data_IF_757611499645
#
_entry.id   IF_757611499645
#
_cell.length_a   1.000
_cell.length_b   1.000
_cell.length_c   1.000
_cell.angle_alpha   90.00
_cell.angle_beta   90.00
_cell.angle_gamma   90.00
#
_symmetry.space_group_name_H-M   'P 1'
#
loop_
_entity.id
_entity.type
_entity.pdbx_description
1 polymer ?
#
# COMPACT_ATOMS: atom_id res chain seq x y z
N UNK A 1 12.57 5.80 4.66
CA UNK A 1 11.83 4.58 4.23
C UNK A 1 12.97 3.56 3.26
N UNK A 2 13.09 1.76 4.26
CA UNK A 2 13.26 1.32 2.93
C UNK A 2 12.63 0.28 2.42
N UNK A 3 12.68 -0.04 1.12
CA UNK A 3 11.94 -0.98 0.64
C UNK A 3 11.27 -2.62 1.25
N UNK A 4 12.37 -2.63 2.26
CA UNK A 4 12.08 -3.80 3.36
C UNK A 4 10.98 -3.31 4.27
N UNK A 5 10.45 -2.27 4.54
CA UNK A 5 9.65 -1.71 5.49
C UNK A 5 8.29 -1.44 4.40
N UNK A 6 8.03 -1.85 3.31
CA UNK A 6 6.94 -1.53 1.91
C UNK A 6 5.86 -2.63 2.79
N UNK A 7 6.34 -3.91 3.02
CA UNK A 7 5.63 -5.47 3.36
C UNK A 7 5.03 -5.25 4.54
N UNK A 8 5.42 -4.59 5.70
CA UNK A 8 5.21 -4.18 6.87
C UNK A 8 3.91 -2.96 6.89
N UNK A 9 4.18 -1.74 6.27
CA UNK A 9 3.40 -0.72 5.60
C UNK A 9 2.07 -1.41 5.30
N UNK A 10 1.99 -2.12 4.64
CA UNK A 10 0.72 -2.66 3.85
C UNK A 10 0.35 -3.40 5.01
N UNK A 11 0.92 -4.64 5.79
CA UNK A 11 0.11 -4.96 7.06
C UNK A 11 -0.69 -3.99 7.71
N UNK A 12 0.08 -3.00 8.09
CA UNK A 12 -0.81 -1.92 8.96
C UNK A 12 -1.75 -1.03 8.15
N UNK A 13 -1.80 -1.00 7.25
CA UNK A 13 -3.12 -0.36 6.33
C UNK A 13 -4.12 -1.38 6.13
N UNK A 14 -3.80 -2.73 6.36
CA UNK A 14 -5.18 -3.30 6.63
C UNK A 14 -5.08 -3.69 8.23
N UNK A 15 -4.38 -3.26 9.15
CA UNK A 15 -5.04 -4.12 10.68
C UNK A 15 -6.20 -3.41 10.95
N UNK A 16 -6.69 -2.44 10.62
CA UNK A 16 -8.20 -1.31 10.75
C UNK A 16 -8.46 -1.10 9.58
N UNK A 17 -9.11 -1.60 8.34
CA UNK A 17 -9.52 -1.22 7.56
C UNK A 17 -10.67 -0.21 7.46
N UNK A 18 -10.75 0.62 7.19
CA UNK A 18 -11.59 1.86 7.16
C UNK A 18 -12.63 1.68 5.48
N UNK A 19 -14.25 1.66 5.72
CA UNK A 19 -14.90 1.83 4.60
C UNK A 19 -14.03 2.55 3.33
N UNK A 20 -13.98 1.90 2.28
CA UNK A 20 -13.25 2.96 0.95
C UNK A 20 -14.19 1.86 0.18
N UNK A 21 -14.77 2.96 -0.94
CA UNK A 21 -15.44 1.88 -2.15
C UNK A 21 -15.12 1.18 -2.94
N UNK A 22 -13.72 1.43 -2.81
CA UNK A 22 -13.18 0.39 -3.33
C UNK A 22 -12.25 -0.87 -1.95
N UNK A 23 -12.42 -2.25 -2.27
CA UNK A 23 -11.56 -3.24 -1.06
C UNK A 23 -10.14 -2.94 -0.64
N UNK A 24 -10.13 -2.64 0.35
CA UNK A 24 -8.73 -2.83 0.42
C UNK A 24 -8.08 -4.35 1.50
N UNK A 25 -7.12 -4.41 -0.05
CA UNK A 25 -6.29 -5.65 -0.27
C UNK A 25 -4.91 -5.19 -0.30
N UNK A 26 -4.36 -6.85 0.20
CA UNK A 26 -3.07 -6.37 0.98
C UNK A 26 -1.85 -5.85 -0.47
N UNK A 27 -2.51 -6.93 -1.80
CA UNK A 27 -1.25 -6.95 -3.02
C UNK A 27 -1.66 -5.69 -3.77
N UNK A 28 -2.82 -4.96 -3.78
CA UNK A 28 -3.30 -3.50 -4.75
C UNK A 28 -2.56 -2.56 -3.40
N UNK A 29 -2.43 -3.04 -2.33
CA UNK A 29 -2.07 -1.61 -1.49
C UNK A 29 -0.44 -2.15 -1.31
N UNK A 30 0.36 -2.72 -1.45
CA UNK A 30 1.87 -3.24 -1.96
C UNK A 30 2.34 -2.51 -3.09
N UNK A 31 1.68 -2.92 -4.01
CA UNK A 31 1.80 -2.16 -5.33
C UNK A 31 1.57 -0.47 -5.09
N UNK A 32 0.66 -0.15 -4.37
CA UNK A 32 0.65 1.12 -4.42
C UNK A 32 1.15 1.81 -3.57
N UNK A 33 2.16 1.09 -2.41
CA UNK A 33 2.93 1.70 -2.12
C UNK A 33 4.53 1.42 -2.57
N UNK A 34 4.75 0.52 -3.45
CA UNK A 34 5.89 0.55 -4.52
C UNK A 34 6.01 1.57 -5.14
N UNK A 35 5.12 2.07 -5.97
CA UNK A 35 5.11 2.89 -7.23
C UNK A 35 4.98 4.14 -6.55
N UNK A 36 4.27 4.72 -5.37
CA UNK A 36 4.75 5.93 -4.13
C UNK A 36 6.18 5.97 -3.75
N UNK A 37 6.75 4.82 -3.57
CA UNK A 37 8.12 4.89 -2.98
C UNK A 37 8.64 5.19 -4.32
N UNK A 38 8.75 4.96 -5.59
CA UNK A 38 9.69 4.40 -6.19
C UNK A 38 9.37 5.83 -7.55
N UNK A 39 7.98 6.84 -6.88
CA UNK A 39 8.42 8.19 -7.63
C UNK A 39 7.18 7.84 -8.86
N UNK A 40 6.59 6.77 -9.58
CA UNK A 40 5.42 6.31 -10.72
C UNK A 40 4.79 7.27 -10.36
N UNK A 41 4.75 8.35 -11.69
CA UNK A 41 3.50 8.91 -12.22
C UNK A 41 2.10 8.29 -12.22
N UNK A 42 0.94 8.47 -12.06
CA UNK A 42 0.04 7.74 -11.46
C UNK A 42 -0.78 8.23 -13.35
N UNK A 43 -1.09 7.43 -13.92
CA UNK A 43 -1.93 7.63 -15.54
C UNK A 43 -2.55 8.28 -15.33
#
# INVERSE_FOLDING_TARGET
>A
MKAEDLDRAADIALANPYWNPRPIERAPIRELLQAAFEGVRPD
#
